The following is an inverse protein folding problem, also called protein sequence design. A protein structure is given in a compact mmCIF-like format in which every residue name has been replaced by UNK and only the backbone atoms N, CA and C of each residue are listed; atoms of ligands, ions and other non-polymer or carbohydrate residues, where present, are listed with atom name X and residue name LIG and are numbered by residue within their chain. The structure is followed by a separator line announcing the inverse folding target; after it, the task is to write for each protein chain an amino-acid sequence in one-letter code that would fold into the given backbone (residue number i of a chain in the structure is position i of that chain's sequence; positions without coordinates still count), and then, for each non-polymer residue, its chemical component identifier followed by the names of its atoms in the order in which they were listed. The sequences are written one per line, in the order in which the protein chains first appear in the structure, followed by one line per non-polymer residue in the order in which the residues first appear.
data_IF_299443294721
#
_entry.id   IF_299443294721
#
_cell.length_a   1.000
_cell.length_b   1.000
_cell.length_c   1.000
_cell.angle_alpha   90.00
_cell.angle_beta   90.00
_cell.angle_gamma   90.00
#
_symmetry.space_group_name_H-M   'P 1'
#
loop_
_entity.id
_entity.type
_entity.pdbx_description
1 polymer ?
#
# COMPACT_ATOMS: atom_id res chain seq x y z
N UNK A 1 -2.58 -0.90 -7.74
CA UNK A 1 -1.91 -0.10 -6.80
C UNK A 1 -2.44 0.59 -6.76
N UNK A 2 -3.08 1.23 -5.15
CA UNK A 2 -3.69 2.31 -5.24
C UNK A 2 -3.97 3.76 -5.78
N UNK A 3 -2.28 3.81 -5.47
CA UNK A 3 -1.79 4.85 -6.26
C UNK A 3 -1.41 5.49 -7.60
N UNK A 4 -1.52 4.73 -8.44
CA UNK A 4 -1.07 4.50 -9.91
C UNK A 4 -2.24 5.52 -10.78
N UNK A 5 -3.44 6.40 -10.58
CA UNK A 5 -4.15 7.05 -10.97
C UNK A 5 -3.43 8.70 -10.41
N UNK A 6 -2.36 8.53 -9.55
CA UNK A 6 -1.80 9.90 -9.00
C UNK A 6 -0.92 10.08 -10.14
N UNK A 7 0.07 8.80 -10.24
CA UNK A 7 0.98 9.38 -11.05
C UNK A 7 0.54 9.68 -12.76
N UNK A 8 1.60 10.95 -13.15
CA UNK A 8 1.14 11.37 -14.32
C UNK A 8 2.59 11.31 -15.13
N UNK A 9 2.48 10.82 -16.35
CA UNK A 9 3.53 11.12 -17.36
C UNK A 9 4.36 12.31 -17.89
N UNK A 10 5.43 12.31 -17.76
CA UNK A 10 6.26 13.34 -17.68
C UNK A 10 6.71 13.76 -16.27
N UNK A 11 6.20 14.34 -15.27
CA UNK A 11 5.71 14.60 -14.37
C UNK A 11 6.73 13.90 -13.11
N UNK A 12 6.09 12.17 -13.21
CA UNK A 12 6.39 11.25 -12.26
C UNK A 12 7.47 10.18 -13.01
N UNK A 13 7.54 10.32 -14.25
CA UNK A 13 7.91 9.09 -15.17
C UNK A 13 8.11 9.12 -16.38
N UNK A 14 9.23 8.86 -16.84
CA UNK A 14 9.18 8.47 -18.44
C UNK A 14 8.27 6.96 -19.09
N UNK A 15 7.39 7.70 -19.86
CA UNK A 15 6.48 6.40 -20.65
C UNK A 15 7.72 6.21 -21.39
N UNK A 16 7.93 4.56 -21.77
CA UNK A 16 8.33 3.96 -22.88
C UNK A 16 8.04 2.85 -23.25
N UNK A 17 8.27 2.19 -24.02
CA UNK A 17 7.54 1.08 -25.11
C UNK A 17 6.33 1.74 -25.50
N UNK A 18 6.11 2.63 -26.43
CA UNK A 18 4.91 2.90 -26.61
C UNK A 18 4.76 2.85 -28.21
N UNK A 19 6.22 2.72 -28.99
CA UNK A 19 5.76 2.19 -30.39
C UNK A 19 6.61 0.89 -30.11
N UNK A 20 7.80 0.79 -29.84
CA UNK A 20 8.62 -0.36 -29.25
C UNK A 20 8.94 -0.35 -28.84
N UNK A 21 10.42 -1.49 -28.39
CA UNK A 21 11.83 -1.46 -27.63
C UNK A 21 12.70 -0.37 -27.74
N UNK A 22 12.78 0.16 -28.83
CA UNK A 22 13.51 1.03 -29.68
C UNK A 22 13.73 2.34 -29.30
N UNK A 23 12.02 2.45 -28.91
CA UNK A 23 12.10 3.66 -28.27
C UNK A 23 12.81 4.71 -26.74
N UNK A 24 13.18 3.66 -26.07
CA UNK A 24 14.11 3.95 -24.56
C UNK A 24 15.90 4.07 -25.56
N UNK A 25 16.01 4.51 -26.88
CA UNK A 25 17.00 5.02 -27.20
C UNK A 25 17.26 6.15 -27.50
N UNK A 26 15.91 6.64 -27.97
CA UNK A 26 15.58 8.31 -28.04
C UNK A 26 15.37 9.12 -26.99
N UNK A 27 14.52 7.76 -25.71
CA UNK A 27 14.22 8.51 -24.89
C UNK A 27 15.64 9.27 -23.62
N UNK A 28 16.45 7.86 -24.28
CA UNK A 28 18.16 7.68 -23.34
C UNK A 28 19.22 9.07 -23.93
N UNK A 29 18.84 9.47 -25.14
CA UNK A 29 19.22 10.53 -25.92
C UNK A 29 18.86 12.28 -25.57
N UNK A 30 17.19 12.35 -25.16
CA UNK A 30 16.86 13.06 -24.64
C UNK A 30 16.89 13.49 -23.14
N UNK A 31 17.09 11.86 -22.18
CA UNK A 31 17.45 12.28 -20.86
C UNK A 31 18.58 12.97 -21.01
N UNK A 32 19.75 12.52 -21.15
CA UNK A 32 20.96 13.28 -21.65
C UNK A 32 21.24 14.82 -22.13
N UNK A 33 20.29 14.95 -22.80
CA UNK A 33 20.19 16.47 -23.42
C UNK A 33 19.52 17.41 -22.84
N UNK A 34 18.70 17.08 -22.47
CA UNK A 34 17.38 18.02 -21.18
C UNK A 34 17.87 17.29 -19.52
N UNK A 35 18.90 17.37 -18.87
CA UNK A 35 19.47 16.77 -17.78
C UNK A 35 18.43 17.41 -17.04
N UNK A 36 18.09 18.68 -16.74
CA UNK A 36 17.35 19.75 -15.87
C UNK A 36 15.84 18.90 -15.83
N UNK A 37 15.51 19.14 -16.92
CA UNK A 37 13.79 18.33 -16.91
C UNK A 37 13.82 16.76 -16.49
N UNK A 38 15.06 16.23 -16.49
CA UNK A 38 15.25 14.84 -16.09
C UNK A 38 15.16 14.72 -15.02
N UNK A 39 15.96 15.74 -14.08
CA UNK A 39 16.40 15.51 -12.78
C UNK A 39 15.41 16.28 -11.85
N UNK A 40 14.33 17.05 -12.50
CA UNK A 40 13.22 17.28 -11.86
C UNK A 40 11.76 16.39 -11.83
N UNK A 41 11.85 15.69 -13.23
CA UNK A 41 11.04 14.48 -12.77
C UNK A 41 11.91 13.59 -12.12
N UNK A 42 12.65 13.27 -11.53
CA UNK A 42 13.09 12.33 -10.74
C UNK A 42 12.54 13.32 -9.38
N UNK A 43 12.70 14.01 -9.02
CA UNK A 43 12.29 14.92 -7.73
C UNK A 43 11.18 14.45 -7.47
N UNK A 44 10.31 15.10 -8.53
CA UNK A 44 8.48 15.01 -8.63
C UNK A 44 8.51 13.40 -7.94
N UNK A 45 9.22 12.35 -8.45
CA UNK A 45 8.68 10.90 -8.25
C UNK A 45 8.89 10.54 -6.81
N UNK A 46 10.69 11.05 -6.89
CA UNK A 46 10.88 10.51 -4.92
C UNK A 46 9.94 11.32 -3.90
N UNK A 47 9.39 12.58 -4.13
CA UNK A 47 8.33 13.44 -3.19
C UNK A 47 6.91 13.04 -3.53
N UNK A 48 6.70 12.41 -4.55
CA UNK A 48 5.42 11.75 -4.92
C UNK A 48 5.48 10.30 -3.67
N UNK A 49 6.53 9.47 -4.00
CA UNK A 49 7.07 7.94 -3.39
C UNK A 49 7.02 8.04 -2.02
N UNK A 50 7.69 9.63 -1.75
CA UNK A 50 7.25 9.89 0.32
C UNK A 50 6.24 10.39 0.55
N UNK A 51 5.71 10.83 -0.27
CA UNK A 51 4.28 11.32 0.24
C UNK A 51 2.65 10.11 0.17
N UNK A 52 3.01 9.27 -0.49
CA UNK A 52 1.76 8.69 -1.00
C UNK A 52 2.31 6.87 -0.82
N UNK A 53 3.31 6.83 -0.98
CA UNK A 53 3.79 5.12 -0.71
C UNK A 53 4.37 4.60 0.12
N UNK A 54 4.75 5.81 1.05
CA UNK A 54 5.01 5.29 2.83
C UNK A 54 4.45 4.71 3.65
N UNK A 55 4.77 3.92 4.53
CA UNK A 55 3.74 3.10 5.69
C UNK A 55 2.59 3.57 6.25
N UNK A 56 3.03 4.60 6.40
CA UNK A 56 1.69 5.62 7.34
C UNK A 56 0.34 5.54 5.97
N UNK A 57 0.88 6.12 4.57
CA UNK A 57 -0.17 6.36 3.80
C UNK A 57 -0.90 5.10 3.28
N UNK A 58 0.04 4.05 3.31
CA UNK A 58 -0.46 2.97 2.78
C UNK A 58 -1.98 2.27 4.13
N UNK A 59 -1.76 2.45 5.01
CA UNK A 59 -1.84 1.71 6.29
C UNK A 59 -3.54 3.17 6.44
N UNK A 60 -3.03 4.08 6.07
CA UNK A 60 -4.42 5.30 5.81
C UNK A 60 -5.18 4.68 4.67
N UNK A 61 -4.80 4.61 3.80
CA UNK A 61 -5.59 4.08 2.44
C UNK A 61 -6.54 3.22 3.05
N UNK A 62 -5.96 2.09 3.50
CA UNK A 62 -6.38 0.84 3.79
C UNK A 62 -7.97 0.91 5.27
N UNK A 63 -7.41 1.54 6.43
CA UNK A 63 -8.35 1.81 7.19
C UNK A 63 -9.63 2.40 6.30
N UNK A 64 -9.04 3.48 5.67
CA UNK A 64 -10.66 4.84 4.74
C UNK A 64 -11.25 3.36 3.94
N UNK A 65 -10.66 2.87 3.72
CA UNK A 65 -11.21 1.70 2.36
C UNK A 65 -11.73 0.57 2.85
N UNK A 66 -11.46 0.07 3.83
CA UNK A 66 -12.63 -0.86 4.36
C UNK A 66 -13.72 -0.08 5.28
N UNK A 67 -13.79 1.24 5.84
CA UNK A 67 -14.66 1.61 6.47
C UNK A 67 -15.08 2.27 5.93
N UNK A 68 -15.26 2.90 4.53
CA UNK A 68 -16.29 3.13 3.44
C UNK A 68 -16.76 2.08 2.54
N UNK A 69 -16.21 1.20 2.80
CA UNK A 69 -17.18 -0.24 2.51
C UNK A 69 -17.81 -0.58 3.31
N UNK A 70 -17.24 -1.36 4.78
CA UNK A 70 -18.02 -1.50 5.90
C UNK A 70 -19.72 -0.88 5.94
N UNK A 71 -19.75 0.59 5.65
CA UNK A 71 -20.56 1.75 5.76
C UNK A 71 -21.49 1.49 4.34
N UNK A 72 -21.29 0.53 3.35
CA UNK A 72 -22.23 0.08 2.33
C UNK A 72 -22.52 -1.06 2.17
N UNK A 73 -22.34 -1.76 3.24
CA UNK A 73 -23.05 -3.48 3.62
C UNK A 73 -24.25 -3.10 4.25
N UNK A 74 -24.94 -3.82 3.58
CA UNK A 74 -26.66 -3.83 3.89
C UNK A 74 -27.02 -5.49 4.84
N UNK A 75 -26.20 -5.34 5.09
CA UNK A 75 -25.60 -6.76 6.04
C UNK A 75 -24.94 -6.32 6.97
N UNK A 76 -25.74 -7.43 8.63
CA UNK A 76 -24.14 -7.19 8.93
C UNK A 76 -23.26 -8.21 9.17
N UNK A 77 -21.94 -8.57 8.59
CA UNK A 77 -21.09 -9.56 8.85
C UNK A 77 -20.84 -10.12 10.24
N UNK A 78 -20.66 -11.69 9.83
CA UNK A 78 -20.95 -12.48 10.75
C UNK A 78 -20.19 -13.66 10.13
N UNK A 79 -20.25 -14.56 11.16
CA UNK A 79 -19.67 -15.82 11.22
C UNK A 79 -21.21 -16.42 10.01
N UNK A 80 -20.55 -16.98 8.88
CA UNK A 80 -21.58 -17.50 8.14
C UNK A 80 -22.13 -19.13 8.14
N UNK A 81 -23.17 -19.53 7.99
CA UNK A 81 -23.44 -20.33 8.66
C UNK A 81 -22.85 -21.75 8.07
N UNK A 82 -21.32 -22.06 7.84
CA UNK A 82 -20.36 -23.04 7.71
C UNK A 82 -19.26 -22.42 8.34
N UNK A 83 -19.27 -21.34 8.99
CA UNK A 83 -17.79 -20.64 9.71
C UNK A 83 -17.87 -21.57 10.85
N UNK A 84 -16.57 -22.64 11.28
CA UNK A 84 -16.14 -22.98 12.43
C UNK A 84 -15.75 -21.98 13.25
N UNK A 85 -16.91 -21.54 14.32
CA UNK A 85 -16.84 -21.01 15.23
C UNK A 85 -15.77 -20.71 16.16
N UNK A 86 -14.60 -21.87 15.96
CA UNK A 86 -13.33 -21.47 16.43
C UNK A 86 -12.28 -20.13 15.76
N UNK A 87 -12.72 -19.65 14.81
CA UNK A 87 -12.07 -18.90 13.65
C UNK A 87 -12.48 -18.24 13.56
N UNK A 88 -13.69 -17.03 14.51
CA UNK A 88 -14.35 -16.34 14.51
C UNK A 88 -13.84 -15.86 16.00
N UNK A 89 -12.73 -14.74 16.47
CA UNK A 89 -12.37 -13.95 17.20
C UNK A 89 -13.06 -12.41 17.43
N UNK A 90 -13.18 -12.09 18.28
CA UNK A 90 -13.35 -10.41 18.24
C UNK A 90 -12.46 -9.61 17.91
N UNK A 91 -12.28 -8.57 17.74
CA UNK A 91 -11.15 -8.10 17.79
C UNK A 91 -11.08 -7.59 19.03
N UNK A 92 -11.49 -7.21 19.74
CA UNK A 92 -11.42 -6.61 20.81
C UNK A 92 -10.41 -7.28 21.87
N UNK A 93 -11.39 -8.69 21.93
CA UNK A 93 -10.60 -10.36 22.62
C UNK A 93 -9.50 -10.42 22.32
N UNK A 94 -9.43 -10.43 20.51
CA UNK A 94 -7.87 -10.70 20.08
C UNK A 94 -6.80 -9.50 20.87
N UNK A 95 -7.36 -8.25 20.49
CA UNK A 95 -6.41 -7.20 21.12
C UNK A 95 -5.89 -7.31 22.77
N UNK A 96 -6.86 -7.85 23.79
CA UNK A 96 -6.80 -7.85 24.93
C UNK A 96 -5.85 -9.24 25.48
N UNK A 97 -6.48 -10.11 24.69
CA UNK A 97 -5.24 -11.71 25.00
C UNK A 97 -4.01 -12.07 24.08
N UNK A 98 -3.86 -11.71 22.93
CA UNK A 98 -3.23 -11.88 21.51
C UNK A 98 -2.19 -11.58 20.89
N UNK A 99 -2.68 -10.19 21.39
CA UNK A 99 -1.98 -9.28 20.56
C UNK A 99 -0.70 -8.65 20.95
N UNK A 100 0.18 -8.55 20.43
CA UNK A 100 1.85 -8.69 20.67
C UNK A 100 1.89 -7.52 21.44
N UNK A 101 2.11 -7.99 23.45
CA UNK A 101 2.58 -7.16 24.48
C UNK A 101 3.85 -6.63 24.04
N UNK A 102 3.98 -4.97 23.95
CA UNK A 102 5.55 -4.91 24.95
C UNK A 102 5.93 -4.25 26.12
N UNK A 103 6.55 -5.24 26.95
CA UNK A 103 6.47 -5.35 28.30
C UNK A 103 8.15 -5.71 28.26
N UNK A 104 9.00 -4.72 29.19
CA UNK A 104 10.58 -4.74 29.26
C UNK A 104 11.35 -5.28 28.03
N UNK A 105 11.33 -4.30 27.09
CA UNK A 105 11.78 -4.42 25.66
C UNK A 105 11.94 -5.60 25.05
N UNK A 106 10.78 -6.72 25.19
CA UNK A 106 10.50 -8.05 24.40
C UNK A 106 9.23 -7.72 23.95
N UNK A 107 8.97 -8.58 22.86
CA UNK A 107 7.83 -8.67 21.87
C UNK A 107 7.44 -9.99 22.79
N UNK A 108 6.22 -10.14 23.54
CA UNK A 108 5.44 -11.66 23.90
C UNK A 108 4.41 -11.55 22.74
N UNK A 109 4.86 -13.03 22.43
CA UNK A 109 3.98 -13.70 21.64
C UNK A 109 3.06 -14.50 22.41
N UNK A 110 1.35 -14.67 22.55
CA UNK A 110 0.47 -15.41 22.54
C UNK A 110 0.27 -15.74 21.29
N UNK A 111 0.69 -17.13 21.09
CA UNK A 111 0.69 -17.62 20.06
C UNK A 111 -0.13 -19.41 20.87
N UNK A 112 -1.20 -19.35 20.00
CA UNK A 112 -1.79 -20.67 20.20
C UNK A 112 -1.80 -21.68 19.10
N UNK A 113 -0.61 -21.39 17.82
CA UNK A 113 -0.14 -22.00 16.55
C UNK A 113 1.45 -21.92 16.97
N UNK A 114 1.39 -23.07 17.81
CA UNK A 114 2.96 -23.80 17.66
C UNK A 114 2.51 -24.97 16.58
N UNK A 115 3.59 -24.98 15.49
CA UNK A 115 3.42 -26.55 14.50
C UNK A 115 2.70 -28.08 15.03
#
# INVERSE_FOLDING_TARGET
GYYFHLLKPFVHYVPFWRQGPEDVLELLAWARTFDDKAQRLGANAQEFAARYLSRPARACYWYKLVKEYAARLKYTPGPGAHARAAYYRNITDYLATDAQQWQDGRWFRAYPFSP
#
